data_IF_943916061178
#
_entry.id   IF_943916061178
#
_cell.length_a   1.000
_cell.length_b   1.000
_cell.length_c   1.000
_cell.angle_alpha   90.00
_cell.angle_beta   90.00
_cell.angle_gamma   90.00
#
_symmetry.space_group_name_H-M   'P 1'
#
loop_
_entity.id
_entity.type
_entity.pdbx_description
1 polymer ?
#
# COMPACT_ATOMS: atom_id res chain seq x y z
N UNK A 1 -10.57 13.86 17.32
CA UNK A 1 -9.33 13.57 16.58
C UNK A 1 -9.22 13.09 15.20
N UNK A 2 -8.71 12.77 13.67
CA UNK A 2 -9.31 12.63 12.77
C UNK A 2 -8.57 11.36 12.63
N UNK A 3 -9.07 10.18 12.10
CA UNK A 3 -8.24 9.07 11.45
C UNK A 3 -8.46 9.03 10.19
N UNK A 4 -6.60 8.49 9.69
CA UNK A 4 -6.68 8.08 8.31
C UNK A 4 -6.11 6.66 8.47
N UNK A 5 -7.14 6.35 7.15
CA UNK A 5 -6.85 4.65 6.78
C UNK A 5 -6.16 5.02 5.21
N UNK A 6 -4.79 4.01 5.11
CA UNK A 6 -4.90 4.20 3.63
C UNK A 6 -4.10 2.38 3.16
N UNK A 7 -4.78 2.11 1.99
CA UNK A 7 -4.46 0.79 1.58
C UNK A 7 -4.20 1.00 0.03
N UNK A 8 -3.19 -0.01 0.01
CA UNK A 8 -2.06 0.05 -0.89
C UNK A 8 -1.80 -1.03 -1.64
N UNK A 9 -2.11 -1.04 -3.16
CA UNK A 9 -1.85 -2.19 -3.90
C UNK A 9 -1.05 -2.24 -4.72
N UNK A 10 -0.20 -3.22 -4.93
CA UNK A 10 0.90 -2.76 -6.08
C UNK A 10 1.13 -3.68 -6.85
N UNK A 11 1.60 -4.14 -8.17
CA UNK A 11 1.74 -5.18 -8.81
C UNK A 11 3.31 -4.70 -9.84
N UNK A 12 4.06 -5.42 -9.89
CA UNK A 12 5.51 -5.30 -10.44
C UNK A 12 5.63 -6.15 -11.86
N UNK A 13 6.40 -6.71 -12.64
CA UNK A 13 6.43 -7.40 -13.50
C UNK A 13 7.87 -7.48 -14.14
N UNK A 14 9.20 -8.22 -13.24
CA UNK A 14 10.16 -8.02 -13.92
C UNK A 14 10.81 -8.52 -15.23
N UNK A 15 11.10 -8.08 -15.89
CA UNK A 15 11.51 -9.00 -17.42
C UNK A 15 12.95 -8.40 -17.77
N UNK A 16 13.98 -9.69 -17.80
CA UNK A 16 14.95 -9.82 -18.10
C UNK A 16 15.59 -10.66 -19.18
N UNK A 17 16.65 -10.45 -19.87
CA UNK A 17 16.43 -11.27 -21.58
C UNK A 17 17.65 -12.40 -20.45
N UNK A 18 17.42 -13.93 -20.95
CA UNK A 18 18.70 -15.01 -20.51
C UNK A 18 19.87 -14.33 -20.41
N UNK A 19 20.99 -14.37 -19.46
CA UNK A 19 22.09 -13.76 -19.64
C UNK A 19 22.49 -12.29 -19.32
N UNK A 20 21.03 -11.44 -19.43
CA UNK A 20 21.10 -10.09 -19.59
C UNK A 20 22.05 -9.76 -18.08
N UNK A 21 22.72 -8.61 -17.77
CA UNK A 21 23.08 -8.07 -16.80
C UNK A 21 21.53 -6.61 -16.36
N UNK A 22 20.92 -6.58 -17.29
CA UNK A 22 19.69 -5.58 -17.81
C UNK A 22 18.54 -6.03 -17.25
N UNK A 23 17.48 -5.50 -16.84
CA UNK A 23 16.47 -5.71 -16.25
C UNK A 23 15.62 -4.65 -16.61
N UNK A 24 14.09 -4.81 -16.39
CA UNK A 24 13.37 -4.04 -16.55
C UNK A 24 11.82 -4.09 -15.62
N UNK A 25 11.35 -3.22 -14.89
CA UNK A 25 10.30 -4.03 -14.28
C UNK A 25 9.36 -2.71 -14.27
N UNK A 26 8.05 -2.54 -15.36
CA UNK A 26 6.85 -1.84 -15.29
C UNK A 26 6.41 -2.51 -13.95
N UNK A 27 5.27 -1.16 -13.22
CA UNK A 27 4.63 -1.55 -11.93
C UNK A 27 3.47 -0.80 -12.29
N UNK A 28 2.69 -1.05 -11.57
CA UNK A 28 1.41 -0.27 -11.60
C UNK A 28 0.97 -0.23 -10.07
N UNK A 29 0.15 1.01 -9.03
CA UNK A 29 0.29 0.72 -7.85
C UNK A 29 -1.15 1.81 -7.36
N UNK A 30 -2.57 1.29 -6.75
CA UNK A 30 -3.43 1.95 -6.56
C UNK A 30 -3.11 1.75 -4.90
N UNK A 31 -3.78 3.31 -4.76
CA UNK A 31 -3.90 3.50 -3.60
C UNK A 31 -4.89 4.24 -2.82
N UNK A 32 -5.78 3.83 -2.26
CA UNK A 32 -6.95 3.82 -1.63
C UNK A 32 -6.87 4.27 0.03
N UNK A 33 -7.18 5.84 0.20
CA UNK A 33 -7.39 6.26 1.62
C UNK A 33 -8.76 6.79 1.80
N UNK A 34 -9.34 6.77 3.21
CA UNK A 34 -10.02 6.98 3.99
C UNK A 34 -10.00 7.85 5.20
N UNK A 35 -10.69 9.01 4.96
CA UNK A 35 -10.35 9.79 5.97
C UNK A 35 -11.73 9.90 7.44
N UNK A 36 -11.66 9.18 8.11
CA UNK A 36 -12.77 9.18 9.43
C UNK A 36 -12.66 10.46 10.37
N UNK A 37 -13.75 11.27 10.20
CA UNK A 37 -14.05 12.38 11.13
C UNK A 37 -14.08 11.88 12.21
N UNK A 38 -13.23 11.67 13.06
CA UNK A 38 -13.58 11.68 14.65
C UNK A 38 -13.66 13.00 15.56
N UNK A 39 -14.71 12.85 16.18
CA UNK A 39 -15.26 14.34 16.87
C UNK A 39 -14.31 15.40 17.43
N UNK A 40 -14.41 16.06 16.20
CA UNK A 40 -12.80 17.01 16.56
C UNK A 40 -12.66 18.22 15.30
N UNK A 41 -12.05 19.38 15.70
CA UNK A 41 -12.26 20.55 14.61
C UNK A 41 -11.69 20.13 13.72
N UNK A 42 -11.26 19.19 12.99
CA UNK A 42 -11.53 19.18 11.30
C UNK A 42 -11.71 18.20 10.41
N UNK A 43 -12.62 17.99 10.00
CA UNK A 43 -13.30 17.72 9.13
C UNK A 43 -12.83 17.88 7.53
N UNK A 44 -12.03 16.32 7.12
CA UNK A 44 -12.00 16.33 5.73
C UNK A 44 -13.10 16.84 4.21
N UNK A 45 -13.99 16.28 4.73
CA UNK A 45 -15.18 16.63 4.16
C UNK A 45 -15.08 18.24 3.91
N UNK A 46 -14.77 19.32 4.58
CA UNK A 46 -15.39 20.47 4.82
C UNK A 46 -14.01 21.27 4.06
N UNK A 47 -13.11 20.72 3.97
CA UNK A 47 -11.67 21.08 3.58
C UNK A 47 -11.21 20.87 2.25
N UNK A 48 -11.23 19.43 1.95
CA UNK A 48 -11.25 19.16 1.09
C UNK A 48 -12.40 17.98 -0.06
N UNK A 49 -13.57 18.73 0.09
CA UNK A 49 -14.64 18.37 -0.57
C UNK A 49 -14.93 16.66 -0.40
N UNK A 50 -14.19 16.19 0.21
CA UNK A 50 -14.37 14.69 0.16
C UNK A 50 -13.63 14.02 1.16
N UNK A 51 -13.98 12.58 1.51
CA UNK A 51 -13.88 11.67 2.50
C UNK A 51 -12.83 10.22 1.96
N UNK A 52 -12.62 10.31 0.93
CA UNK A 52 -11.69 9.29 0.23
C UNK A 52 -10.80 9.96 -0.73
N UNK A 53 -9.49 9.31 -0.87
CA UNK A 53 -7.98 9.60 -2.24
C UNK A 53 -8.22 8.55 -2.30
N UNK A 54 -7.92 8.96 -3.71
CA UNK A 54 -7.18 7.19 -5.15
C UNK A 54 -6.38 7.88 -5.22
N UNK A 55 -5.32 7.09 -5.28
CA UNK A 55 -4.11 7.80 -6.44
C UNK A 55 -4.02 6.25 -7.15
N UNK A 56 -3.08 6.67 -8.32
CA UNK A 56 -2.83 5.64 -9.14
C UNK A 56 -1.87 5.98 -9.78
N UNK A 57 -0.56 5.34 -9.24
CA UNK A 57 0.40 5.10 -10.24
C UNK A 57 1.02 4.58 -11.13
N UNK A 58 1.79 4.79 -12.13
CA UNK A 58 2.45 3.91 -13.05
C UNK A 58 3.58 4.07 -13.23
N UNK A 59 4.85 3.34 -13.53
CA UNK A 59 5.64 3.56 -14.02
C UNK A 59 6.91 2.19 -14.38
N UNK A 60 7.83 2.81 -14.45
CA UNK A 60 8.92 1.55 -15.21
C UNK A 60 10.28 1.57 -14.06
N UNK A 61 10.78 0.73 -13.43
CA UNK A 61 11.54 0.92 -12.86
C UNK A 61 13.35 -0.42 -13.97
N UNK A 62 14.50 0.51 -13.89
CA UNK A 62 15.11 -0.43 -14.66
C UNK A 62 16.98 -0.39 -13.67
N UNK A 63 17.32 -1.50 -14.39
CA UNK A 63 18.56 -1.73 -13.61
C UNK A 63 19.33 -2.73 -14.22
N UNK A 64 20.72 -2.40 -13.82
CA UNK A 64 22.23 -3.47 -14.43
C UNK A 64 23.24 -3.32 -13.39
N UNK A 65 23.24 -4.95 -13.02
CA UNK A 65 23.99 -6.03 -12.53
C UNK A 65 23.92 -7.28 -12.96
N UNK A 66 24.45 -7.97 -12.06
CA UNK A 66 23.95 -9.65 -11.74
C UNK A 66 22.54 -9.78 -10.61
N UNK A 67 21.78 -10.93 -11.44
CA UNK A 67 20.42 -10.85 -10.01
C UNK A 67 20.86 -11.56 -8.93
N UNK A 68 21.84 -10.85 -7.64
CA UNK A 68 22.07 -11.67 -6.92
C UNK A 68 20.39 -11.93 -5.90
N UNK A 69 20.42 -13.29 -5.94
CA UNK A 69 19.14 -13.45 -4.74
C UNK A 69 18.92 -13.02 -3.85
N UNK A 70 18.12 -11.39 -3.91
CA UNK A 70 17.74 -10.78 -2.77
C UNK A 70 16.74 -11.87 -2.02
N UNK A 71 17.05 -11.87 -1.13
CA UNK A 71 16.19 -12.58 0.12
C UNK A 71 14.60 -11.87 0.10
N UNK A 72 13.85 -11.92 -0.41
CA UNK A 72 12.61 -11.13 -0.47
C UNK A 72 11.68 -10.67 0.85
N UNK A 73 11.04 -10.10 0.46
CA UNK A 73 9.73 -9.74 1.46
C UNK A 73 9.72 -9.78 3.01
N UNK A 74 9.71 -8.42 3.69
CA UNK A 74 9.45 -8.04 4.53
C UNK A 74 7.81 -8.31 3.76
N UNK A 75 6.82 -8.98 4.05
CA UNK A 75 5.52 -9.05 4.16
C UNK A 75 5.40 -7.96 5.06
N UNK A 76 4.66 -7.11 4.79
CA UNK A 76 3.93 -6.49 5.83
C UNK A 76 3.52 -7.19 6.99
N UNK A 77 3.77 -6.89 8.43
CA UNK A 77 3.57 -6.97 9.59
C UNK A 77 2.08 -6.82 9.09
N UNK A 78 0.73 -7.62 8.83
CA UNK A 78 -0.46 -7.79 9.01
C UNK A 78 -0.24 -8.00 10.49
N UNK A 79 -1.09 -6.72 11.29
CA UNK A 79 -0.89 -6.78 12.62
C UNK A 79 -2.58 -7.06 12.47
N UNK A 80 -2.90 -8.76 13.10
CA UNK A 80 -3.74 -9.09 13.30
C UNK A 80 -4.51 -9.06 15.02
N UNK A 81 -5.20 -7.67 14.44
CA UNK A 81 -5.87 -7.38 15.57
C UNK A 81 -7.54 -7.31 15.18
N UNK A 82 -7.38 -8.86 14.96
CA UNK A 82 -9.25 -9.48 14.92
C UNK A 82 -9.05 -10.07 16.32
N UNK A 83 -9.62 -9.08 17.75
CA UNK A 83 -9.63 -8.95 18.79
C UNK A 83 -11.33 -8.47 18.67
N UNK A 84 -12.36 -8.48 18.43
CA UNK A 84 -13.30 -8.03 19.57
C UNK A 84 -14.55 -9.31 18.96
N UNK A 85 -14.70 -10.60 19.50
CA UNK A 85 -15.64 -11.15 19.89
C UNK A 85 -15.99 -11.56 21.38
N UNK A 86 -16.54 -10.57 21.90
CA UNK A 86 -16.91 -10.62 23.30
C UNK A 86 -18.44 -12.02 23.14
N UNK A 87 -17.83 -12.93 24.87
CA UNK A 87 -19.29 -13.37 25.83
C UNK A 87 -18.77 -14.09 26.69
N UNK A 88 -18.71 -13.99 28.20
CA UNK A 88 -19.87 -14.19 28.97
C UNK A 88 -19.16 -14.98 30.40
N UNK A 89 -19.24 -14.37 31.16
CA UNK A 89 -20.34 -15.20 32.20
C UNK A 89 -20.32 -15.85 32.86
N UNK A 90 -19.56 -16.23 34.07
CA UNK A 90 -20.09 -16.42 35.43
C UNK A 90 -19.28 -16.59 36.19
#
# INVERSE_FOLDING_TARGET
MTRWTLNTLGNGWRVSPPGAAIWLEPFAEATIGRVGAGGGVFDAAVFYGGRTIRCLSIGLRAGAGMSMHRMGRYGVALGSDSEEQAHGGH
#
